data_IF_332144598690
#
_entry.id   IF_332144598690
#
_cell.length_a   1.000
_cell.length_b   1.000
_cell.length_c   1.000
_cell.angle_alpha   90.00
_cell.angle_beta   90.00
_cell.angle_gamma   90.00
#
_symmetry.space_group_name_H-M   'P 1'
#
loop_
_entity.id
_entity.type
_entity.pdbx_description
1 polymer ?
#
# COMPACT_ATOMS: atom_id res chain seq x y z
N UNK A 1 6.45 21.57 19.59
CA UNK A 1 6.42 20.09 19.09
C UNK A 1 7.59 20.14 18.16
N UNK A 2 8.07 18.64 18.17
CA UNK A 2 9.07 18.73 17.18
C UNK A 2 8.39 18.50 15.90
N UNK A 3 8.99 18.71 15.09
CA UNK A 3 9.09 18.92 13.48
C UNK A 3 9.15 17.48 12.90
N UNK A 4 8.42 16.30 13.49
CA UNK A 4 7.84 15.01 13.23
C UNK A 4 6.53 14.98 13.43
N UNK A 5 5.22 16.16 13.28
CA UNK A 5 4.43 16.35 12.27
C UNK A 5 4.52 15.43 11.30
N UNK A 6 3.97 14.06 10.90
CA UNK A 6 2.83 14.04 10.46
C UNK A 6 3.31 14.23 8.41
N UNK A 7 4.18 13.78 7.78
CA UNK A 7 3.69 13.24 6.24
C UNK A 7 2.63 12.07 6.69
N UNK A 8 1.65 12.62 6.38
CA UNK A 8 0.62 11.70 5.65
C UNK A 8 0.67 11.96 4.53
N UNK A 9 1.34 11.38 4.30
CA UNK A 9 2.06 11.19 2.50
C UNK A 9 0.57 10.43 2.04
N UNK A 10 -0.46 11.70 1.55
CA UNK A 10 -1.66 11.33 0.80
C UNK A 10 -1.07 11.13 -0.99
N UNK A 11 -0.03 9.91 -0.95
CA UNK A 11 0.24 9.53 -2.09
C UNK A 11 -0.78 8.23 -2.70
N UNK A 12 -1.08 8.78 -3.95
CA UNK A 12 -1.50 7.16 -4.68
C UNK A 12 -0.93 6.46 -5.07
N UNK A 13 -1.41 5.35 -3.99
CA UNK A 13 -0.72 4.01 -4.63
C UNK A 13 -1.38 3.47 -5.67
N UNK A 14 -0.54 2.79 -6.15
CA UNK A 14 -0.98 1.96 -8.14
C UNK A 14 -0.46 0.40 -8.10
N UNK A 15 -0.73 -0.24 -8.54
CA UNK A 15 -1.05 -1.68 -8.84
C UNK A 15 -0.32 -1.35 -10.17
N UNK A 16 0.84 -2.03 -10.38
CA UNK A 16 1.87 -1.91 -11.68
C UNK A 16 2.00 -3.44 -12.08
N UNK A 17 1.99 -3.58 -13.49
CA UNK A 17 2.21 -4.62 -14.15
C UNK A 17 4.22 -4.76 -14.31
N UNK A 18 4.02 -6.20 -13.79
CA UNK A 18 5.26 -6.64 -13.18
C UNK A 18 6.48 -6.25 -14.43
N UNK A 19 6.03 -6.53 -15.30
CA UNK A 19 6.80 -6.65 -16.66
C UNK A 19 6.92 -5.42 -17.38
N UNK A 20 6.10 -4.36 -17.62
CA UNK A 20 5.86 -3.28 -18.21
C UNK A 20 6.28 -2.01 -17.18
N UNK A 21 6.19 -2.38 -15.96
CA UNK A 21 5.32 -1.06 -15.25
C UNK A 21 4.75 -0.20 -15.01
N UNK A 22 3.70 -0.45 -15.85
CA UNK A 22 2.62 0.57 -16.21
C UNK A 22 1.47 0.18 -15.16
N UNK A 23 0.48 1.00 -14.86
CA UNK A 23 -0.82 1.28 -14.06
C UNK A 23 -1.34 0.19 -14.36
N UNK A 24 -1.94 -0.41 -13.51
CA UNK A 24 -3.17 -1.18 -14.23
C UNK A 24 -4.27 -0.53 -13.07
N UNK A 25 -4.11 -0.24 -11.82
CA UNK A 25 -5.27 0.17 -11.61
C UNK A 25 -4.35 0.84 -10.06
N UNK A 26 -5.83 2.24 -9.64
CA UNK A 26 -5.33 2.65 -8.37
C UNK A 26 -5.64 1.56 -7.04
N UNK A 27 -5.12 2.00 -5.60
CA UNK A 27 -5.44 1.08 -5.03
C UNK A 27 -6.01 2.17 -3.63
N UNK A 28 -7.41 2.01 -3.32
CA UNK A 28 -8.33 2.32 -2.69
C UNK A 28 -8.53 1.35 -1.02
N UNK A 29 -7.22 1.89 0.00
CA UNK A 29 -7.19 0.90 1.34
C UNK A 29 -8.84 1.56 1.91
N UNK A 30 -9.26 0.46 2.84
CA UNK A 30 -10.39 0.82 3.47
C UNK A 30 -9.89 1.43 4.69
N UNK A 31 -8.75 1.35 5.25
CA UNK A 31 -7.63 2.53 6.36
C UNK A 31 -6.85 2.29 5.89
N UNK A 32 -6.05 3.50 6.34
CA UNK A 32 -4.35 4.06 6.33
C UNK A 32 -3.70 2.68 5.90
N UNK A 33 -3.27 2.41 5.27
CA UNK A 33 -2.14 1.05 4.93
C UNK A 33 -0.79 2.00 5.79
N UNK A 34 -0.35 1.10 6.45
CA UNK A 34 0.90 1.40 7.24
C UNK A 34 1.72 1.81 6.12
N UNK A 35 3.17 2.02 6.52
CA UNK A 35 4.45 2.70 5.49
C UNK A 35 5.11 2.02 4.45
N UNK A 36 4.89 0.17 4.73
CA UNK A 36 5.26 -0.75 3.88
C UNK A 36 4.04 -1.58 3.17
N UNK A 37 3.87 -1.69 1.69
CA UNK A 37 3.03 -2.82 1.37
C UNK A 37 4.04 -3.67 0.68
N UNK A 38 3.81 -5.06 1.21
CA UNK A 38 4.55 -6.12 0.61
C UNK A 38 4.14 -7.45 -0.29
N UNK A 39 4.18 -7.28 -1.67
CA UNK A 39 3.46 -8.11 -2.87
C UNK A 39 4.00 -9.27 -2.38
N UNK A 40 2.74 -10.46 -2.20
CA UNK A 40 3.05 -11.90 -1.99
C UNK A 40 3.31 -13.08 -3.43
N UNK A 41 3.16 -12.23 -4.84
CA UNK A 41 3.65 -12.76 -5.83
C UNK A 41 2.32 -13.38 -6.46
N UNK A 42 1.19 -13.56 -5.68
CA UNK A 42 -0.08 -13.89 -6.22
C UNK A 42 -0.85 -13.20 -6.13
N UNK A 43 -1.12 -11.90 -7.17
CA UNK A 43 -1.69 -10.89 -6.74
C UNK A 43 -2.19 -10.01 -5.83
N UNK A 44 -1.78 -10.60 -4.78
CA UNK A 44 -2.03 -10.06 -3.28
C UNK A 44 -0.90 -9.34 -2.60
N UNK A 45 -1.05 -8.53 -1.82
CA UNK A 45 -0.36 -8.03 -1.25
C UNK A 45 -0.49 -8.12 0.62
N UNK A 46 0.49 -7.64 1.49
CA UNK A 46 0.12 -7.36 2.77
C UNK A 46 0.82 -5.83 3.43
N UNK A 47 -0.01 -5.27 3.84
CA UNK A 47 0.13 -3.88 4.74
C UNK A 47 0.52 -4.25 6.33
N UNK A 48 1.31 -3.87 7.20
CA UNK A 48 1.21 -3.76 8.34
C UNK A 48 1.03 -2.61 9.28
N UNK A 49 -0.17 -2.57 10.19
CA UNK A 49 0.06 -1.52 10.84
C UNK A 49 0.66 -2.72 12.56
N UNK A 50 1.11 -1.66 13.27
CA UNK A 50 2.35 -1.79 14.40
C UNK A 50 2.17 -3.10 14.27
N UNK A 51 0.87 -3.60 15.04
CA UNK A 51 0.78 -5.30 15.64
C UNK A 51 -0.16 -6.23 14.76
N UNK A 52 -0.68 -5.62 13.38
CA UNK A 52 -1.45 -6.36 12.84
C UNK A 52 -1.01 -6.55 11.30
N UNK A 53 -0.85 -7.66 10.72
CA UNK A 53 -0.72 -7.75 9.18
C UNK A 53 -2.08 -7.90 8.50
N UNK A 54 -2.47 -6.70 7.48
CA UNK A 54 -3.61 -7.23 6.84
C UNK A 54 -3.48 -7.33 5.19
N UNK A 55 -3.96 -8.56 4.46
CA UNK A 55 -3.67 -9.02 3.39
C UNK A 55 -5.27 -8.19 2.08
N UNK A 56 -4.82 -7.81 1.39
CA UNK A 56 -5.71 -6.97 0.24
C UNK A 56 -5.00 -7.79 -0.91
N UNK A 57 -6.21 -7.42 -1.77
CA UNK A 57 -6.57 -7.51 -3.26
C UNK A 57 -7.31 -6.80 -3.86
N UNK A 58 -7.48 -6.69 -5.67
CA UNK A 58 -8.30 -5.68 -5.98
C UNK A 58 -9.71 -5.95 -6.28
N UNK A 59 -9.88 -6.99 -5.98
CA UNK A 59 -11.50 -8.02 -6.32
C UNK A 59 -12.35 -7.45 -5.28
#
# INVERSE_FOLDING_TARGET
MTAEEQWEEEGTHLLLDTHTLRPLAEIDYPAAPGVAAVPLGDDTWLTRDEETARRWTTA
#
